data_IF_965331684124
#
_entry.id   IF_965331684124
#
_cell.length_a   1.000
_cell.length_b   1.000
_cell.length_c   1.000
_cell.angle_alpha   90.00
_cell.angle_beta   90.00
_cell.angle_gamma   90.00
#
_symmetry.space_group_name_H-M   'P 1'
#
loop_
_entity.id
_entity.type
_entity.pdbx_description
1 polymer ?
#
# COMPACT_ATOMS: atom_id res chain seq x y z
N UNK A 1 -8.63 27.45 -16.91
CA UNK A 1 -10.09 26.83 -16.75
C UNK A 1 -9.68 25.51 -16.92
N UNK A 2 -9.51 24.26 -15.88
CA UNK A 2 -8.95 23.23 -15.60
C UNK A 2 -10.13 22.41 -16.86
N UNK A 3 -9.57 21.34 -17.58
CA UNK A 3 -10.59 20.98 -18.51
C UNK A 3 -11.09 19.32 -17.63
N UNK A 4 -12.42 19.33 -17.72
CA UNK A 4 -13.11 18.28 -17.10
C UNK A 4 -12.25 17.23 -16.90
N UNK A 5 -11.64 16.39 -15.94
CA UNK A 5 -11.15 14.85 -16.09
C UNK A 5 -11.89 13.57 -17.14
N UNK A 6 -12.12 13.22 -17.42
CA UNK A 6 -13.01 12.53 -17.84
C UNK A 6 -13.36 11.09 -16.76
N UNK A 7 -14.29 10.27 -17.40
CA UNK A 7 -15.19 9.78 -16.26
C UNK A 7 -14.06 8.24 -16.06
N UNK A 8 -13.72 7.66 -15.42
CA UNK A 8 -12.97 6.23 -14.79
C UNK A 8 -13.64 5.33 -15.63
N UNK A 9 -13.08 4.71 -16.56
CA UNK A 9 -13.07 3.86 -17.53
C UNK A 9 -12.47 2.28 -17.44
N UNK A 10 -13.61 1.13 -16.32
CA UNK A 10 -12.73 -0.02 -15.97
C UNK A 10 -12.51 -0.92 -16.67
N UNK A 11 -13.25 -0.45 -18.03
CA UNK A 11 -12.46 -1.96 -18.87
C UNK A 11 -11.42 -1.62 -20.29
N UNK A 12 -10.91 0.42 -19.68
CA UNK A 12 -9.86 0.50 -20.08
C UNK A 12 -8.73 0.66 -19.47
N UNK A 13 -8.97 0.49 -17.79
CA UNK A 13 -8.05 0.94 -16.78
C UNK A 13 -6.62 -0.40 -17.21
N UNK A 14 -5.70 0.22 -17.03
CA UNK A 14 -4.37 -0.66 -17.24
C UNK A 14 -3.81 -0.93 -15.92
N UNK A 15 -2.79 -1.42 -15.62
CA UNK A 15 -2.04 -1.91 -14.36
C UNK A 15 -1.14 -0.89 -14.29
N UNK A 16 -1.38 -0.20 -13.21
CA UNK A 16 -0.31 1.01 -12.64
C UNK A 16 0.91 0.65 -12.66
N UNK A 17 1.45 -0.38 -12.47
CA UNK A 17 3.02 -0.96 -12.55
C UNK A 17 3.40 -0.95 -13.59
N UNK A 18 3.73 0.29 -14.75
CA UNK A 18 4.29 0.15 -16.14
C UNK A 18 4.17 1.41 -16.84
N UNK A 19 2.08 1.94 -16.76
CA UNK A 19 1.75 3.06 -17.15
C UNK A 19 1.64 3.84 -16.57
N UNK A 20 1.76 5.21 -16.83
CA UNK A 20 1.91 6.99 -16.40
C UNK A 20 0.77 7.52 -16.67
N UNK A 21 -0.46 7.27 -17.79
CA UNK A 21 -1.38 7.85 -18.62
C UNK A 21 -2.21 7.40 -18.53
N UNK A 22 -3.69 7.80 -18.24
CA UNK A 22 -4.95 7.21 -18.15
C UNK A 22 -5.23 6.40 -17.22
N UNK A 23 -6.94 5.86 -17.18
CA UNK A 23 -7.02 5.25 -16.05
C UNK A 23 -6.34 3.96 -15.43
N UNK A 24 -6.04 4.01 -14.25
CA UNK A 24 -5.34 2.71 -13.84
C UNK A 24 -5.91 1.80 -12.42
N UNK A 25 -5.59 1.13 -12.52
CA UNK A 25 -6.25 0.32 -11.36
C UNK A 25 -4.86 -0.13 -9.99
N UNK A 26 -4.98 0.21 -9.44
CA UNK A 26 -4.04 0.09 -7.93
C UNK A 26 -3.99 -1.81 -7.99
N UNK A 27 -3.10 -1.97 -7.73
CA UNK A 27 -2.47 -3.78 -7.59
C UNK A 27 -3.13 -4.46 -6.12
N UNK A 28 -4.04 -5.28 -6.76
CA UNK A 28 -4.37 -6.11 -5.67
C UNK A 28 -3.21 -6.78 -4.86
N UNK A 29 -2.95 -6.66 -3.54
CA UNK A 29 -1.79 -7.42 -2.78
C UNK A 29 -2.17 -9.00 -1.86
N UNK A 30 -1.39 -9.10 -2.47
CA UNK A 30 -1.83 -10.72 -1.09
C UNK A 30 -1.40 -10.29 0.32
N UNK A 31 -2.12 -11.09 1.10
CA UNK A 31 -1.72 -10.78 2.27
C UNK A 31 -0.71 -11.58 3.37
N UNK A 32 0.00 -10.90 4.51
CA UNK A 32 1.89 -11.07 4.57
C UNK A 32 2.81 -10.77 3.64
N UNK A 33 2.79 -9.55 3.77
CA UNK A 33 3.59 -8.78 3.08
C UNK A 33 5.11 -9.50 3.57
N UNK A 34 6.51 -9.03 3.06
CA UNK A 34 7.55 -9.50 3.40
C UNK A 34 8.39 -7.96 3.48
N UNK A 35 9.40 -7.87 4.68
CA UNK A 35 10.04 -6.73 4.83
C UNK A 35 11.65 -7.18 4.56
N UNK A 36 11.99 -6.14 3.72
CA UNK A 36 13.91 -6.38 3.47
C UNK A 36 14.30 -5.05 3.68
N UNK A 37 15.23 -5.61 4.42
CA UNK A 37 15.92 -4.04 5.58
C UNK A 37 17.84 -4.20 5.01
N UNK A 38 18.21 -3.42 4.52
CA UNK A 38 19.90 -2.72 4.31
C UNK A 38 19.84 -2.00 5.26
N UNK A 39 20.92 -1.26 5.23
CA UNK A 39 22.05 -0.33 5.83
C UNK A 39 20.99 1.12 5.65
N UNK A 40 20.55 1.71 4.70
CA UNK A 40 19.99 2.46 4.24
C UNK A 40 18.26 2.58 3.84
N UNK A 41 18.34 1.59 3.18
CA UNK A 41 16.58 1.15 2.79
C UNK A 41 15.99 0.36 3.30
N UNK A 42 14.54 0.38 3.55
CA UNK A 42 14.23 -0.73 3.83
C UNK A 42 12.94 -0.80 2.48
N UNK A 43 12.87 -2.17 2.28
CA UNK A 43 11.39 -2.21 0.99
C UNK A 43 10.72 -3.21 1.63
N UNK A 44 9.18 -2.56 1.27
CA UNK A 44 8.29 -3.72 1.91
C UNK A 44 7.68 -4.49 0.31
N UNK A 45 7.92 -5.37 0.52
CA UNK A 45 7.43 -6.30 -0.94
C UNK A 45 6.00 -7.35 -0.68
N UNK A 46 5.64 -6.71 -1.43
CA UNK A 46 4.29 -7.38 -1.89
C UNK A 46 3.87 -8.19 -3.06
N UNK A 47 3.37 -9.25 -2.59
CA UNK A 47 3.16 -10.37 -4.14
C UNK A 47 1.97 -9.89 -4.54
N UNK A 48 1.31 -9.87 -5.92
CA UNK A 48 -0.18 -9.12 -6.18
C UNK A 48 -1.04 -10.73 -6.80
N UNK A 49 -2.19 -10.55 -6.34
CA UNK A 49 -3.15 -11.55 -7.29
C UNK A 49 -2.36 -12.27 -8.80
N UNK A 50 -2.03 -11.49 -9.48
CA UNK A 50 -1.73 -11.33 -10.83
C UNK A 50 0.27 -12.05 -10.47
N UNK A 51 0.44 -12.34 -9.58
CA UNK A 51 1.85 -13.10 -9.59
C UNK A 51 2.93 -11.86 -9.93
N UNK A 52 2.76 -10.66 -9.78
CA UNK A 52 3.93 -9.99 -10.15
C UNK A 52 4.06 -9.81 -8.14
N UNK A 53 5.49 -8.51 -7.89
CA UNK A 53 6.21 -8.69 -7.26
C UNK A 53 6.35 -7.44 -6.93
N UNK A 54 5.87 -6.49 -5.92
CA UNK A 54 5.85 -4.48 -6.22
C UNK A 54 6.94 -4.46 -4.73
N UNK A 55 8.11 -3.78 -4.79
CA UNK A 55 8.55 -3.04 -3.53
C UNK A 55 8.19 -2.00 -3.67
N UNK A 56 7.93 -1.51 -2.30
CA UNK A 56 7.77 -0.10 -1.73
C UNK A 56 8.98 0.41 -0.89
N UNK A 57 9.60 1.22 -1.09
CA UNK A 57 10.95 1.64 -0.95
C UNK A 57 10.38 2.24 0.03
N UNK A 58 11.41 2.60 1.23
CA UNK A 58 11.26 3.31 2.57
C UNK A 58 12.56 3.35 3.23
N UNK A 59 12.76 4.65 3.73
CA UNK A 59 14.11 5.10 4.70
C UNK A 59 13.49 3.54 5.91
N UNK A 60 14.91 3.67 6.15
CA UNK A 60 14.68 3.08 7.82
C UNK A 60 13.82 3.88 9.25
N UNK A 61 13.68 5.19 9.07
CA UNK A 61 12.90 6.10 10.05
C UNK A 61 11.43 5.75 9.46
N UNK A 62 11.33 6.19 8.27
CA UNK A 62 9.54 5.41 7.52
C UNK A 62 9.07 4.13 7.74
N UNK A 63 9.90 3.30 7.79
CA UNK A 63 9.59 1.84 8.31
C UNK A 63 9.17 1.93 9.24
N UNK A 64 9.45 2.25 10.68
CA UNK A 64 9.61 2.59 12.10
C UNK A 64 8.30 3.15 12.24
N UNK A 65 8.17 4.17 11.14
CA UNK A 65 6.92 5.46 11.81
C UNK A 65 5.78 4.51 10.82
N UNK A 66 6.04 3.69 9.88
CA UNK A 66 4.26 2.91 9.41
C UNK A 66 4.33 2.07 10.53
N UNK A 67 5.72 1.20 10.93
CA UNK A 67 5.27 0.03 11.94
C UNK A 67 4.20 0.69 13.38
N UNK A 68 4.63 1.86 13.42
CA UNK A 68 4.16 2.63 15.08
C UNK A 68 2.67 3.30 14.28
N UNK A 69 2.25 3.63 13.36
CA UNK A 69 0.89 4.25 12.71
C UNK A 69 -0.04 2.55 12.78
N UNK A 70 0.89 1.85 12.04
CA UNK A 70 -0.03 0.67 11.90
C UNK A 70 -0.77 -0.10 13.60
N UNK A 71 0.46 0.10 14.07
CA UNK A 71 -0.29 -0.94 15.72
C UNK A 71 -1.11 0.25 15.78
N UNK A 72 -0.79 1.51 16.19
CA UNK A 72 -1.98 1.83 16.96
C UNK A 72 -3.50 2.23 16.06
N UNK A 73 -3.38 1.80 14.87
CA UNK A 73 -4.62 1.99 13.89
C UNK A 73 -5.11 0.47 14.58
N UNK A 74 -4.02 -0.53 14.34
CA UNK A 74 -4.91 -2.01 14.98
C UNK A 74 -5.48 -1.48 16.51
N UNK A 75 -4.69 -1.20 17.58
CA UNK A 75 -4.80 -1.21 19.43
C UNK A 75 -6.38 -0.17 18.56
N UNK A 76 -7.01 1.03 17.80
CA UNK A 76 -8.02 1.03 18.02
C UNK A 76 -8.97 0.41 17.15
N UNK A 77 -8.67 -0.55 16.10
CA UNK A 77 -9.90 -1.59 15.93
C UNK A 77 -10.03 -2.20 17.20
N UNK A 78 -9.30 -2.68 17.86
CA UNK A 78 -9.78 -4.05 18.74
C UNK A 78 -10.35 -2.94 20.24
N UNK A 79 -10.22 -1.94 20.39
CA UNK A 79 -10.90 -1.10 21.48
C UNK A 79 -12.03 -0.82 21.10
N UNK A 80 -12.46 -0.65 19.38
CA UNK A 80 -14.06 -0.37 19.07
C UNK A 80 -15.10 -2.01 18.98
N UNK A 81 -14.42 -2.89 19.31
CA UNK A 81 -14.83 -4.09 19.22
C UNK A 81 -14.87 -4.99 20.75
N UNK A 82 -14.69 -4.19 21.62
CA UNK A 82 -15.09 -4.35 22.84
C UNK A 82 -14.49 -4.40 24.23
N UNK A 83 -12.89 -4.85 23.35
CA UNK A 83 -11.96 -4.54 24.52
C UNK A 83 -11.49 -3.76 25.40
N UNK A 84 -11.42 -3.54 26.49
CA UNK A 84 -11.26 -2.70 27.21
C UNK A 84 -9.28 -2.60 27.37
N UNK A 85 -8.86 -1.69 27.02
CA UNK A 85 -7.59 -1.59 26.56
C UNK A 85 -6.94 -1.36 28.16
N UNK A 86 -6.20 -1.88 28.88
CA UNK A 86 -5.79 -1.51 29.89
C UNK A 86 -4.09 -1.53 29.74
#
# INVERSE_FOLDING_TARGET
MTEPKPPFRPTEAVDVLGETAGDFVLPLCLPKPSLLIGEDLAVVVLDTIHGQRVGLPLSLQGAADLHAVLGEALRLLQARDGGSVQ
#
